data_IF_167574329562
#
_entry.id   IF_167574329562
#
_cell.length_a   1.000
_cell.length_b   1.000
_cell.length_c   1.000
_cell.angle_alpha   90.00
_cell.angle_beta   90.00
_cell.angle_gamma   90.00
#
_symmetry.space_group_name_H-M   'P 1'
#
loop_
_entity.id
_entity.type
_entity.pdbx_description
1 polymer ?
#
# COMPACT_ATOMS: atom_id res chain seq x y z
N UNK A 1 -4.00 1.96 -12.50
CA UNK A 1 -4.04 2.59 -11.50
C UNK A 1 -5.35 2.71 -10.60
N UNK A 2 -5.75 2.43 -9.26
CA UNK A 2 -6.81 2.11 -8.88
C UNK A 2 -6.98 3.13 -7.98
N UNK A 3 -8.02 3.48 -6.97
CA UNK A 3 -8.03 4.75 -5.89
C UNK A 3 -8.26 4.13 -4.71
N UNK A 4 -7.58 4.25 -3.80
CA UNK A 4 -7.79 3.61 -2.27
C UNK A 4 -7.62 4.46 -1.53
N UNK A 5 -8.24 4.92 -0.08
CA UNK A 5 -7.99 5.47 0.87
C UNK A 5 -7.03 4.49 2.12
N UNK A 6 -5.84 5.37 2.63
CA UNK A 6 -5.00 4.73 3.74
C UNK A 6 -5.52 4.49 4.66
N UNK A 7 -5.76 3.33 5.23
CA UNK A 7 -6.57 3.23 6.81
C UNK A 7 -5.32 2.89 7.95
N UNK A 8 -4.36 2.43 7.95
CA UNK A 8 -3.29 2.22 8.26
C UNK A 8 -2.11 1.86 8.41
N UNK A 9 -0.95 1.64 9.10
CA UNK A 9 0.52 1.16 9.54
C UNK A 9 0.27 0.18 10.46
N UNK A 10 0.04 -0.92 10.71
CA UNK A 10 0.00 -1.84 12.05
C UNK A 10 1.07 -3.11 11.25
N UNK A 11 1.50 -3.56 12.69
CA UNK A 11 2.32 -4.67 12.82
C UNK A 11 3.50 -5.04 11.58
N UNK A 12 3.87 -3.49 10.45
CA UNK A 12 4.38 -3.78 9.71
C UNK A 12 4.00 -3.73 8.00
N UNK A 13 2.60 -3.62 8.09
CA UNK A 13 1.73 -3.73 7.79
C UNK A 13 0.57 -2.47 6.87
N UNK A 14 0.32 -2.21 5.05
CA UNK A 14 -0.38 -1.13 5.46
C UNK A 14 -1.56 -0.87 4.40
N UNK A 15 -2.59 -1.11 5.11
CA UNK A 15 -4.13 -1.57 5.24
C UNK A 15 -4.60 0.08 4.30
N UNK A 16 -5.07 -0.41 2.73
CA UNK A 16 -5.89 0.26 2.08
C UNK A 16 -7.57 0.11 2.18
N UNK A 17 -8.45 0.90 1.73
CA UNK A 17 -9.81 0.64 1.51
C UNK A 17 -9.99 1.04 -0.22
N UNK A 18 -10.19 0.39 -0.70
CA UNK A 18 -10.50 0.45 -2.29
C UNK A 18 -11.94 1.08 -2.39
N UNK A 19 -12.35 1.65 -3.48
CA UNK A 19 -13.42 2.10 -4.11
C UNK A 19 -14.50 1.16 -3.98
N UNK A 20 -14.30 0.39 -4.68
CA UNK A 20 -15.29 -0.95 -4.46
C UNK A 20 -15.87 -1.76 -2.78
N UNK A 21 -14.80 -1.22 -1.50
CA UNK A 21 -15.37 -1.16 -0.64
C UNK A 21 -14.26 -2.83 0.09
N UNK A 22 -13.60 -2.90 -0.83
CA UNK A 22 -12.63 -4.11 -0.63
C UNK A 22 -11.02 -3.49 0.35
N UNK A 23 -10.76 -4.56 1.39
CA UNK A 23 -9.63 -4.19 2.23
C UNK A 23 -8.66 -4.80 1.81
N UNK A 24 -7.77 -4.00 1.25
CA UNK A 24 -6.12 -4.75 0.64
C UNK A 24 -5.12 -4.36 1.74
N UNK A 25 -4.51 -5.46 2.19
CA UNK A 25 -3.37 -5.52 3.15
C UNK A 25 -1.81 -5.50 2.41
N UNK A 26 -0.71 -4.74 2.34
CA UNK A 26 -0.16 -4.72 1.78
C UNK A 26 1.39 -5.21 2.60
N UNK A 27 2.23 -5.72 2.39
CA UNK A 27 3.61 -6.21 3.37
C UNK A 27 4.64 -5.00 2.98
N UNK A 28 4.75 -4.55 2.06
CA UNK A 28 5.59 -3.86 1.26
C UNK A 28 5.36 -2.53 0.73
N UNK A 29 5.77 -1.29 0.72
CA UNK A 29 5.51 -0.05 -0.16
C UNK A 29 7.12 0.37 -0.29
N UNK A 30 7.03 0.40 -1.69
CA UNK A 30 8.71 0.70 -2.65
C UNK A 30 8.96 1.84 -1.88
N UNK A 31 10.11 1.98 -1.23
CA UNK A 31 11.18 3.00 -0.79
C UNK A 31 11.05 4.42 -1.34
N UNK A 32 10.93 4.52 -2.06
CA UNK A 32 10.32 5.90 -2.84
C UNK A 32 8.99 6.46 -2.56
N UNK A 33 7.99 5.38 -2.66
CA UNK A 33 6.67 6.06 -2.06
C UNK A 33 6.55 6.11 -0.49
N UNK A 34 7.05 5.69 0.15
CA UNK A 34 7.42 6.55 1.91
C UNK A 34 8.73 7.06 1.74
N UNK A 35 9.18 8.11 0.69
CA UNK A 35 10.22 8.98 1.53
C UNK A 35 8.92 10.01 0.82
N UNK A 36 7.68 10.17 -0.05
CA UNK A 36 7.21 11.25 -0.40
C UNK A 36 5.63 11.64 0.51
N UNK A 37 5.64 9.93 1.07
CA UNK A 37 4.29 9.95 1.88
C UNK A 37 4.88 9.03 2.97
N UNK A 38 5.01 9.79 4.27
CA UNK A 38 5.76 8.89 5.37
C UNK A 38 4.36 7.92 6.41
N UNK A 39 3.64 6.92 5.43
CA UNK A 39 2.66 5.99 5.78
C UNK A 39 2.55 5.39 7.21
N UNK A 40 4.38 5.63 7.53
CA UNK A 40 4.31 4.68 8.95
C UNK A 40 4.11 6.11 9.98
N UNK A 41 4.51 6.96 10.38
CA UNK A 41 4.79 8.35 10.84
C UNK A 41 3.61 9.04 10.98
N UNK A 42 3.52 9.83 9.83
CA UNK A 42 2.63 10.98 9.45
C UNK A 42 0.82 10.39 9.53
N UNK A 43 0.14 10.30 10.66
CA UNK A 43 -0.79 10.28 10.90
C UNK A 43 -1.83 11.07 10.23
N UNK A 44 -1.89 12.29 9.42
CA UNK A 44 -2.46 13.08 8.72
C UNK A 44 -2.74 12.68 7.08
N UNK A 45 -2.23 11.22 6.79
CA UNK A 45 -2.44 10.70 5.24
C UNK A 45 -3.55 9.33 5.87
N UNK A 46 -3.62 9.11 7.34
CA UNK A 46 -4.90 8.52 7.52
C UNK A 46 -6.31 9.04 6.88
N UNK A 47 -7.29 8.30 6.01
CA UNK A 47 -8.45 8.45 5.44
C UNK A 47 -8.11 9.44 4.17
N UNK A 48 -6.35 9.56 4.34
CA UNK A 48 -6.62 10.36 2.72
C UNK A 48 -6.55 8.93 1.54
N UNK A 49 -7.23 9.49 0.36
CA UNK A 49 -7.01 8.52 -0.91
C UNK A 49 -5.98 9.11 -2.00
N UNK A 50 -5.60 7.90 -2.16
CA UNK A 50 -4.78 8.19 -3.16
C UNK A 50 -5.00 7.20 -4.66
N UNK A 51 -4.43 7.78 -5.38
CA UNK A 51 -4.15 6.60 -6.97
C UNK A 51 -3.01 5.66 -6.31
N UNK A 52 -3.34 4.62 -6.44
CA UNK A 52 -2.44 3.16 -5.88
C UNK A 52 -2.17 2.52 -7.57
N UNK A 53 -0.81 2.43 -7.57
CA UNK A 53 -0.27 1.04 -7.85
C UNK A 53 0.23 0.31 -7.22
N UNK A 54 -0.13 -1.23 -7.48
CA UNK A 54 1.06 -2.27 -6.82
C UNK A 54 0.99 -3.42 -7.81
N UNK A 55 1.80 -4.28 -7.05
CA UNK A 55 2.25 -5.43 -7.83
C UNK A 55 2.31 -6.78 -6.88
N UNK A 56 2.25 -7.99 -7.52
CA UNK A 56 2.45 -9.09 -6.94
C UNK A 56 3.89 -9.60 -6.41
N UNK A 57 4.21 -9.54 -5.83
CA UNK A 57 6.29 -10.25 -5.82
C UNK A 57 6.18 -11.55 -5.40
N UNK A 58 6.62 -12.54 -6.36
CA UNK A 58 6.50 -13.89 -5.83
C UNK A 58 7.94 -13.65 -5.39
N UNK A 59 8.73 -14.92 -4.35
CA UNK A 59 10.04 -15.43 -4.18
C UNK A 59 10.36 -16.21 -5.33
N UNK A 60 11.34 -16.26 -5.62
CA UNK A 60 12.24 -16.95 -7.41
C UNK A 60 12.35 -19.02 -6.84
N UNK A 61 12.31 -18.77 -5.31
CA UNK A 61 12.71 -20.61 -4.73
C UNK A 61 11.09 -20.81 -4.36
N UNK A 62 10.06 -20.01 -4.04
CA UNK A 62 8.65 -20.53 -3.30
C UNK A 62 7.58 -19.69 -4.15
N UNK A 63 7.07 -20.38 -5.21
CA UNK A 63 5.89 -20.31 -5.98
C UNK A 63 4.08 -20.22 -5.10
N UNK A 64 4.47 -20.97 -3.69
CA UNK A 64 3.67 -20.16 -3.34
C UNK A 64 3.68 -19.09 -2.24
N UNK A 65 4.73 -18.24 -2.40
CA UNK A 65 4.76 -17.31 -1.36
C UNK A 65 4.80 -16.35 -2.66
N UNK A 66 3.53 -14.92 -2.30
CA UNK A 66 3.20 -13.89 -2.81
C UNK A 66 3.37 -12.96 -2.02
N UNK A 67 4.23 -11.36 -1.73
CA UNK A 67 3.95 -10.79 -1.37
C UNK A 67 2.99 -9.66 -2.43
N UNK A 68 2.23 -8.40 -1.14
CA UNK A 68 1.82 -7.33 -2.29
C UNK A 68 2.66 -6.01 -1.69
N UNK A 69 2.92 -5.67 -3.01
CA UNK A 69 3.95 -4.52 -3.01
C UNK A 69 3.43 -3.28 -3.32
N UNK A 70 3.60 -2.13 -2.85
CA UNK A 70 3.14 -0.59 -3.52
C UNK A 70 4.06 0.11 -4.35
N UNK A 71 3.76 0.35 -5.25
CA UNK A 71 5.04 0.52 -6.17
C UNK A 71 4.77 2.21 -6.30
N UNK A 72 3.68 2.74 -6.85
CA UNK A 72 3.15 4.16 -6.57
C UNK A 72 1.92 4.76 -6.07
N UNK A 73 2.41 5.74 -5.07
CA UNK A 73 0.85 6.68 -4.87
C UNK A 73 1.39 8.13 -5.54
N UNK A 74 -0.33 8.80 -5.70
CA UNK A 74 -0.28 9.87 -6.09
C UNK A 74 -1.79 10.22 -5.63
N UNK A 75 -1.45 12.05 -4.71
CA UNK A 75 -2.64 12.53 -4.50
C UNK A 75 -3.50 12.78 -5.27
N UNK A 76 -4.90 12.77 -5.14
CA UNK A 76 -5.84 12.70 -6.37
C UNK A 76 -6.10 14.26 -6.53
#
# INVERSE_FOLDING_TARGET
MREAEFLSYKDGYFTFLFENGEELVFDEVHPRVLKQFDLKNDKSLINKSFKITFIEVYEDNDEDFVIYRVESLKPL
#
